data_IF_219892585925
#
_entry.id   IF_219892585925
#
_cell.length_a   1.000
_cell.length_b   1.000
_cell.length_c   1.000
_cell.angle_alpha   90.00
_cell.angle_beta   90.00
_cell.angle_gamma   90.00
#
_symmetry.space_group_name_H-M   'P 1'
#
loop_
_entity.id
_entity.type
_entity.pdbx_description
1 polymer ?
#
# COMPACT_ATOMS: atom_id res chain seq x y z
N UNK A 1 -9.12 5.02 3.51
CA UNK A 1 -9.04 5.95 4.03
C UNK A 1 -10.07 6.70 3.21
N UNK A 2 -11.36 7.73 4.31
CA UNK A 2 -12.16 8.26 3.36
C UNK A 2 -11.60 9.55 2.16
N UNK A 3 -10.21 10.06 2.56
CA UNK A 3 -9.99 11.26 1.73
C UNK A 3 -9.00 10.99 1.29
N UNK A 4 -8.68 9.91 0.54
CA UNK A 4 -7.64 9.51 -0.39
C UNK A 4 -8.27 9.79 -1.56
N UNK A 5 -9.41 9.55 -2.08
CA UNK A 5 -9.69 9.85 -3.39
C UNK A 5 -9.44 11.33 -3.96
N UNK A 6 -9.80 12.16 -3.35
CA UNK A 6 -9.50 13.58 -3.80
C UNK A 6 -8.00 14.20 -3.98
N UNK A 7 -6.99 13.32 -3.37
CA UNK A 7 -5.67 13.86 -3.84
C UNK A 7 -5.88 12.85 -5.14
N UNK A 8 -6.28 11.92 -5.23
CA UNK A 8 -5.77 10.96 -6.73
C UNK A 8 -6.10 11.84 -7.86
N UNK A 9 -7.66 12.45 -7.67
CA UNK A 9 -8.27 13.40 -8.68
C UNK A 9 -7.95 15.10 -8.74
N UNK A 10 -7.21 15.56 -7.65
CA UNK A 10 -6.89 16.96 -6.86
C UNK A 10 -5.19 17.20 -7.46
N UNK A 11 -4.74 16.14 -7.13
CA UNK A 11 -3.21 16.42 -7.76
C UNK A 11 -2.82 15.69 -8.76
N UNK A 12 -3.46 15.10 -9.65
CA UNK A 12 -2.98 14.77 -10.93
C UNK A 12 -2.11 13.70 -10.96
N UNK A 13 -1.65 12.74 -9.95
CA UNK A 13 -0.59 11.91 -9.41
C UNK A 13 -0.58 10.89 -10.49
N UNK A 14 1.24 10.51 -10.77
CA UNK A 14 1.17 9.60 -11.93
C UNK A 14 1.02 8.19 -10.92
N UNK A 15 1.00 8.06 -9.82
CA UNK A 15 0.80 6.30 -9.64
C UNK A 15 0.99 7.06 -8.09
N UNK A 16 0.47 5.70 -6.76
CA UNK A 16 0.23 5.38 -5.86
C UNK A 16 0.85 4.51 -5.24
N UNK A 17 1.74 4.85 -3.96
CA UNK A 17 2.62 4.41 -3.09
C UNK A 17 1.05 3.84 -1.53
N UNK A 18 0.92 2.14 -1.76
CA UNK A 18 -0.33 2.08 -0.93
C UNK A 18 0.42 1.25 0.48
N UNK A 19 0.09 2.09 1.16
CA UNK A 19 0.64 2.02 2.71
C UNK A 19 -0.78 1.13 3.63
N UNK A 20 -0.18 -0.11 4.42
CA UNK A 20 -1.03 -0.82 4.93
C UNK A 20 0.26 -1.89 5.96
N UNK A 21 -1.07 -1.73 7.15
CA UNK A 21 -0.78 -2.59 8.43
C UNK A 21 -1.68 -3.74 8.38
N UNK A 22 -0.24 -4.89 8.05
CA UNK A 22 -1.42 -6.29 8.15
C UNK A 22 -1.95 -6.53 9.40
N UNK A 23 -1.69 -6.06 10.24
CA UNK A 23 -2.06 -6.36 12.32
C UNK A 23 -3.18 -5.59 12.30
N UNK A 24 -3.94 -4.66 11.67
CA UNK A 24 -4.62 -3.34 12.06
C UNK A 24 -6.19 -4.27 11.21
N UNK A 25 -7.05 -4.60 11.69
CA UNK A 25 -8.61 -5.58 11.67
C UNK A 25 -9.70 -4.04 11.89
N UNK A 26 -9.18 -3.25 12.23
CA UNK A 26 -10.10 -1.98 12.04
C UNK A 26 -9.86 -0.61 11.56
N UNK A 27 -10.62 0.20 11.47
CA UNK A 27 -10.31 1.92 11.26
C UNK A 27 -10.09 2.09 12.34
N UNK A 28 -8.81 2.87 12.64
CA UNK A 28 -8.28 4.00 14.23
C UNK A 28 -10.00 4.46 14.57
N UNK A 29 -10.25 3.66 15.69
CA UNK A 29 -11.49 4.76 16.70
C UNK A 29 -12.73 4.26 15.98
N UNK A 30 -12.83 3.25 15.09
CA UNK A 30 -13.93 2.49 14.78
C UNK A 30 -14.75 1.51 15.16
N UNK A 31 -13.56 0.80 16.04
CA UNK A 31 -13.94 -0.67 16.55
C UNK A 31 -15.15 -1.05 17.15
N UNK A 32 -15.68 0.24 17.61
CA UNK A 32 -17.25 0.19 17.95
C UNK A 32 -18.49 0.04 17.16
N UNK A 33 -18.12 0.24 15.88
CA UNK A 33 -19.50 0.21 14.75
C UNK A 33 -18.55 -1.06 13.84
N UNK A 34 -17.54 -2.05 14.25
CA UNK A 34 -17.05 -2.98 13.40
C UNK A 34 -16.51 -2.82 11.94
N UNK A 35 -15.95 -1.22 11.63
CA UNK A 35 -15.67 -0.70 10.60
C UNK A 35 -14.14 -1.50 10.18
N UNK A 36 -14.18 -2.60 9.89
CA UNK A 36 -13.21 -3.66 9.40
C UNK A 36 -12.31 -2.63 7.88
N UNK A 37 -10.89 -2.75 8.16
CA UNK A 37 -9.92 -2.63 7.43
C UNK A 37 -10.44 -3.83 5.60
N UNK A 38 -10.57 -3.11 4.90
CA UNK A 38 -10.66 -3.23 3.30
C UNK A 38 -9.29 -4.39 2.99
N UNK A 39 -9.32 -5.10 2.03
CA UNK A 39 -8.41 -5.81 1.41
C UNK A 39 -7.57 -5.22 1.03
N UNK A 40 -6.05 -5.82 0.50
CA UNK A 40 -5.18 -4.78 -0.31
C UNK A 40 -5.87 -5.09 -1.64
N UNK A 41 -6.40 -5.83 -1.93
CA UNK A 41 -6.95 -6.18 -3.76
C UNK A 41 -8.24 -5.35 -3.97
N UNK A 42 -9.03 -5.19 -2.86
CA UNK A 42 -10.31 -4.13 -2.87
C UNK A 42 -9.89 -2.67 -2.65
N UNK A 43 -8.83 -2.27 -2.22
CA UNK A 43 -8.37 -1.11 -2.17
C UNK A 43 -7.07 -0.12 -3.55
N UNK A 44 -6.49 -1.51 -3.95
CA UNK A 44 -5.84 -1.39 -5.45
C UNK A 44 -6.65 -1.51 -6.30
N UNK A 45 -7.87 -2.25 -6.21
CA UNK A 45 -9.27 -1.88 -7.23
C UNK A 45 -10.01 -0.82 -7.21
N UNK A 46 -10.24 -0.12 -6.11
CA UNK A 46 -10.57 1.42 -6.14
C UNK A 46 -9.94 2.39 -6.28
N UNK A 47 -8.53 2.42 -6.18
CA UNK A 47 -7.35 3.43 -6.57
C UNK A 47 -7.69 3.14 -8.62
N UNK A 48 -7.45 2.11 -9.05
CA UNK A 48 -7.66 1.89 -10.01
C UNK A 48 -9.37 2.20 -10.75
N UNK A 49 -9.91 2.20 -10.16
CA UNK A 49 -11.33 2.93 -10.59
C UNK A 49 -11.26 4.69 -10.52
N UNK A 50 -10.42 4.83 -9.89
CA UNK A 50 -9.98 6.43 -10.25
C UNK A 50 -8.96 6.79 -10.94
N UNK A 51 -8.82 5.79 -12.14
CA UNK A 51 -7.65 5.90 -13.39
C UNK A 51 -6.59 6.11 -12.58
N UNK A 52 -6.05 5.55 -11.54
CA UNK A 52 -4.89 6.04 -10.96
C UNK A 52 -4.33 4.72 -10.66
N UNK A 53 -2.79 4.30 -10.63
CA UNK A 53 -2.00 2.91 -10.53
C UNK A 53 -1.64 3.02 -9.48
N UNK A 54 -1.62 1.83 -8.84
CA UNK A 54 -0.64 1.17 -7.48
C UNK A 54 0.09 0.78 -7.83
N UNK A 55 1.58 1.55 -7.73
CA UNK A 55 2.85 0.73 -8.18
C UNK A 55 3.96 0.39 -7.05
N UNK A 56 3.49 0.27 -6.04
CA UNK A 56 4.25 -0.61 -4.60
C UNK A 56 3.13 -0.26 -3.54
N UNK A 57 3.47 -1.23 -2.84
CA UNK A 57 3.02 -1.57 -1.30
C UNK A 57 3.89 -1.20 -0.48
N UNK A 58 3.77 -0.33 0.43
CA UNK A 58 4.60 0.00 2.32
C UNK A 58 3.90 -0.93 2.67
N UNK A 59 4.37 -2.00 3.40
CA UNK A 59 3.90 -2.45 4.75
C UNK A 59 4.71 -1.70 6.03
N UNK A 60 3.36 -1.52 6.90
CA UNK A 60 3.77 -1.42 8.67
C UNK A 60 3.93 -2.33 9.17
N UNK A 61 4.79 -2.89 9.57
CA UNK A 61 5.24 -4.35 10.58
C UNK A 61 4.94 -4.25 11.72
N UNK A 62 4.02 -3.41 12.36
CA UNK A 62 4.10 -3.36 13.87
C UNK A 62 3.52 -4.22 14.55
N UNK A 63 3.48 -5.08 15.50
CA UNK A 63 3.62 -6.32 16.06
C UNK A 63 3.17 -7.70 15.03
N UNK A 64 4.43 -7.36 13.69
CA UNK A 64 5.12 -9.18 13.33
C UNK A 64 6.00 -9.59 13.60
N UNK A 65 6.34 -10.60 13.38
CA UNK A 65 7.56 -11.47 13.94
C UNK A 65 8.50 -11.51 12.81
N UNK A 66 9.79 -11.31 12.70
CA UNK A 66 10.54 -11.24 11.59
C UNK A 66 10.37 -12.30 10.39
N UNK A 67 10.67 -13.49 10.61
CA UNK A 67 9.75 -14.56 9.33
C UNK A 67 8.14 -14.15 8.99
N UNK A 68 7.27 -13.88 9.79
CA UNK A 68 6.32 -13.14 9.32
C UNK A 68 6.04 -11.87 8.28
N UNK A 69 6.88 -10.85 8.54
CA UNK A 69 7.46 -9.78 7.97
C UNK A 69 7.35 -10.72 6.83
N UNK A 70 8.84 -11.12 6.21
CA UNK A 70 8.80 -11.79 4.92
C UNK A 70 8.34 -12.37 4.25
N UNK A 71 7.21 -13.24 5.27
CA UNK A 71 6.50 -14.36 4.44
C UNK A 71 5.38 -13.61 3.78
N UNK A 72 4.94 -12.61 4.48
CA UNK A 72 3.78 -11.39 4.29
C UNK A 72 4.19 -10.81 2.98
N UNK A 73 5.59 -10.46 3.08
CA UNK A 73 5.55 -9.01 1.59
C UNK A 73 5.68 -10.58 0.32
N UNK A 74 6.36 -11.14 0.46
CA UNK A 74 5.78 -12.12 -1.21
C UNK A 74 4.90 -12.51 -1.04
N UNK A 75 4.47 -12.98 0.23
CA UNK A 75 3.06 -13.67 0.14
C UNK A 75 1.86 -12.32 -1.04
N UNK A 76 1.66 -11.14 -0.41
CA UNK A 76 1.00 -10.27 -0.77
C UNK A 76 1.62 -9.81 -2.28
N UNK A 77 2.98 -9.06 -2.38
CA UNK A 77 3.50 -8.78 -3.98
C UNK A 77 3.44 -10.05 -5.15
N UNK A 78 3.06 -11.93 -4.77
CA UNK A 78 2.79 -12.35 -5.59
C UNK A 78 1.20 -12.81 -6.01
N UNK A 79 0.65 -12.00 -5.16
CA UNK A 79 -1.05 -12.13 -5.27
C UNK A 79 -1.25 -10.45 -5.98
N UNK A 80 -0.67 -9.76 -5.58
CA UNK A 80 -0.92 -8.68 -6.45
C UNK A 80 -0.49 -7.87 -7.66
N UNK A 81 0.89 -8.76 -7.84
CA UNK A 81 1.69 -8.98 -8.88
C UNK A 81 2.21 -7.38 -8.69
N UNK A 82 2.43 -6.15 -7.41
CA UNK A 82 2.79 -5.75 -6.96
C UNK A 82 3.92 -5.44 -6.22
N UNK A 83 5.74 -4.66 -5.83
CA UNK A 83 6.27 -4.61 -5.08
C UNK A 83 5.77 -4.17 -4.04
N UNK A 84 6.26 -5.01 -3.03
CA UNK A 84 6.01 -4.85 -1.70
C UNK A 84 7.25 -4.44 -0.19
N UNK A 85 7.46 -3.56 0.04
CA UNK A 85 7.85 -2.85 1.22
C UNK A 85 8.34 -2.73 2.19
N UNK A 86 9.46 -3.56 3.40
CA UNK A 86 9.35 -3.13 4.20
C UNK A 86 10.00 -1.71 4.84
N UNK A 87 9.63 -0.45 4.80
CA UNK A 87 10.27 0.65 4.57
C UNK A 87 11.11 1.09 6.15
N UNK A 88 10.76 0.29 7.18
CA UNK A 88 11.20 0.82 8.71
C UNK A 88 12.43 -0.41 8.51
N UNK A 89 12.52 -1.30 7.75
CA UNK A 89 13.39 -2.39 8.13
C UNK A 89 14.71 -2.80 7.04
N UNK A 90 14.10 -2.29 5.88
CA UNK A 90 15.05 -2.52 4.23
C UNK A 90 15.54 -1.09 3.88
N UNK A 91 14.62 0.34 4.40
CA UNK A 91 14.73 1.11 3.89
C UNK A 91 14.11 1.79 2.37
N UNK A 92 14.43 2.19 1.56
CA UNK A 92 13.09 3.06 1.13
C UNK A 92 14.14 3.17 -0.72
N UNK A 93 15.49 2.83 -0.94
CA UNK A 93 16.53 2.67 -1.37
C UNK A 93 15.40 2.41 -3.11
N UNK A 94 15.36 0.97 -2.97
CA UNK A 94 14.54 0.38 -4.19
C UNK A 94 13.13 1.05 -4.82
N UNK A 95 12.61 1.71 -3.98
CA UNK A 95 11.10 2.23 -3.95
C UNK A 95 11.76 3.59 -4.41
N UNK A 96 12.51 4.00 -4.24
CA UNK A 96 13.32 5.54 -5.04
C UNK A 96 14.28 5.05 -6.43
N UNK A 97 14.24 4.15 -6.85
CA UNK A 97 14.47 3.88 -8.20
C UNK A 97 13.29 3.35 -8.78
N UNK A 98 12.67 2.74 -8.39
CA UNK A 98 11.46 2.99 -9.11
C UNK A 98 10.46 3.89 -9.25
N UNK A 99 10.90 4.93 -8.43
CA UNK A 99 9.79 6.28 -8.57
C UNK A 99 10.89 6.98 -9.91
N UNK A 100 11.78 6.65 -9.81
CA UNK A 100 12.57 7.27 -10.43
C UNK A 100 12.64 6.80 -12.18
N UNK A 101 12.59 5.44 -12.08
CA UNK A 101 12.27 5.16 -13.50
C UNK A 101 10.92 5.52 -14.31
N UNK A 102 9.70 5.14 -13.48
CA UNK A 102 8.53 5.94 -13.54
C UNK A 102 8.32 7.70 -14.21
N UNK A 103 9.38 8.23 -13.68
CA UNK A 103 9.56 9.74 -13.87
C UNK A 103 10.01 9.91 -15.20
N UNK A 104 11.07 9.12 -15.48
CA UNK A 104 11.78 9.32 -16.76
C UNK A 104 11.22 8.52 -17.64
N UNK A 105 10.08 7.34 -17.72
CA UNK A 105 9.37 6.91 -18.82
C UNK A 105 8.18 7.18 -18.99
N UNK A 106 7.88 8.40 -18.42
CA UNK A 106 6.80 9.73 -18.70
C UNK A 106 6.89 10.74 -19.20
#
# INVERSE_FOLDING_TARGET
>A
GPCGGEFLISCSVDGVVLQHSPKRKHYDGWEHVGALMPSLASEVALIEAYGKRVIAVALTTSKMGEKEKHSYKKSISKELNIPVFLPLEEGVLELAEILKKQRDDN
#
